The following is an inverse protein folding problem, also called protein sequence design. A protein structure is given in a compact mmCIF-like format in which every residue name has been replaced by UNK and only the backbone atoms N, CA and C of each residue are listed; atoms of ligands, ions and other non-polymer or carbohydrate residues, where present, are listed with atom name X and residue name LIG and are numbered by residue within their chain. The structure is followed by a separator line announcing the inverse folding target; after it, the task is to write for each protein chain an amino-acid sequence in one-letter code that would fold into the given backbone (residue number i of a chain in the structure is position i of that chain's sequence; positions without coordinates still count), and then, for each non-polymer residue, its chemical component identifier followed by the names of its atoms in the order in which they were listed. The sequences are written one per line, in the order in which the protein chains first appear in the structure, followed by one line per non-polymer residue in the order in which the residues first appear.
data_IF_987589751927
#
_entry.id   IF_987589751927
#
_cell.length_a   1.000
_cell.length_b   1.000
_cell.length_c   1.000
_cell.angle_alpha   90.00
_cell.angle_beta   90.00
_cell.angle_gamma   90.00
#
_symmetry.space_group_name_H-M   'P 1'
#
loop_
_entity.id
_entity.type
_entity.pdbx_description
1 polymer ?
#
# COMPACT_ATOMS: atom_id res chain seq x y z
N UNK A 1 -20.50 6.65 16.14
CA UNK A 1 -21.63 7.16 14.87
C UNK A 1 -19.96 7.68 14.35
N UNK A 2 -19.32 8.64 14.22
CA UNK A 2 -18.27 9.02 13.67
C UNK A 2 -17.22 8.05 12.96
N UNK A 3 -16.97 6.92 13.98
CA UNK A 3 -15.65 5.90 13.25
C UNK A 3 -16.60 4.62 12.27
N UNK A 4 -17.97 4.82 12.09
CA UNK A 4 -18.29 3.98 11.37
C UNK A 4 -18.22 4.88 9.84
N UNK A 5 -18.68 6.04 10.16
CA UNK A 5 -18.45 7.10 8.74
C UNK A 5 -17.11 6.45 8.08
N UNK A 6 -16.19 6.82 9.01
CA UNK A 6 -14.79 6.74 8.75
C UNK A 6 -14.67 5.13 8.40
N UNK A 7 -14.91 4.27 8.51
CA UNK A 7 -14.95 2.91 8.44
C UNK A 7 -15.89 2.01 7.01
N UNK A 8 -16.48 2.79 6.55
CA UNK A 8 -17.78 2.91 5.85
C UNK A 8 -16.47 3.89 4.54
N UNK A 9 -16.22 5.20 4.60
CA UNK A 9 -15.40 5.91 3.69
C UNK A 9 -14.06 4.76 3.23
N UNK A 10 -13.52 4.60 4.26
CA UNK A 10 -12.23 3.65 3.83
C UNK A 10 -12.65 2.03 2.95
N UNK A 11 -13.60 1.37 3.40
CA UNK A 11 -13.93 0.26 2.65
C UNK A 11 -14.41 0.53 1.54
N UNK A 12 -15.18 1.48 0.92
CA UNK A 12 -15.55 2.24 -0.20
C UNK A 12 -14.57 2.32 -1.22
N UNK A 13 -13.42 3.23 -0.61
CA UNK A 13 -12.54 3.61 -1.27
C UNK A 13 -11.31 2.10 -1.59
N UNK A 14 -11.22 1.90 -0.37
CA UNK A 14 -10.72 0.66 -1.04
C UNK A 14 -10.94 -0.57 -1.75
N UNK A 15 -12.52 -0.95 -1.76
CA UNK A 15 -13.24 -1.73 -2.60
C UNK A 15 -13.14 -0.85 -4.41
N UNK A 16 -13.28 0.46 -4.46
CA UNK A 16 -13.15 1.04 -5.52
C UNK A 16 -11.65 0.54 -6.68
N UNK A 17 -10.80 0.66 -5.52
CA UNK A 17 -9.19 0.47 -5.95
C UNK A 17 -8.97 -0.86 -6.23
N UNK A 18 -9.27 -2.31 -5.69
CA UNK A 18 -9.33 -3.44 -5.87
C UNK A 18 -10.12 -3.72 -7.11
N UNK A 19 -11.42 -3.47 -7.69
CA UNK A 19 -12.24 -3.71 -8.35
C UNK A 19 -11.83 -2.61 -9.48
N UNK A 20 -10.94 -1.20 -9.48
CA UNK A 20 -10.30 -1.00 -10.79
C UNK A 20 -9.68 -1.72 -11.22
N UNK A 21 -8.29 -2.31 -10.28
CA UNK A 21 -7.28 -2.89 -10.58
C UNK A 21 -7.13 -4.36 -10.88
N UNK A 22 -8.20 -5.34 -10.40
CA UNK A 22 -8.48 -6.29 -10.85
C UNK A 22 -9.23 -6.33 -12.57
N UNK A 23 -10.36 -5.27 -12.85
CA UNK A 23 -10.40 -5.38 -13.56
C UNK A 23 -9.18 -4.99 -14.71
N UNK A 24 -8.82 -3.87 -14.38
CA UNK A 24 -6.99 -3.45 -15.47
C UNK A 24 -6.34 -4.90 -15.61
N UNK A 25 -6.30 -5.65 -14.65
CA UNK A 25 -5.95 -6.55 -14.54
C UNK A 25 -6.27 -7.89 -15.87
N UNK A 26 -7.80 -7.96 -15.65
CA UNK A 26 -8.13 -9.46 -16.35
C UNK A 26 -8.19 -8.22 -17.58
N UNK A 27 -8.46 -7.04 -18.24
CA UNK A 27 -8.51 -6.66 -19.44
C UNK A 27 -6.68 -6.81 -20.33
N UNK A 28 -6.24 -6.31 -19.87
CA UNK A 28 -4.77 -6.27 -19.77
C UNK A 28 -4.09 -7.76 -20.17
N UNK A 29 -4.46 -8.35 -19.84
CA UNK A 29 -4.29 -10.33 -19.94
C UNK A 29 -5.25 -10.61 -21.26
N UNK A 30 -6.25 -10.11 -21.26
CA UNK A 30 -7.12 -10.35 -22.87
C UNK A 30 -6.72 -9.55 -23.81
N UNK A 31 -6.07 -8.37 -23.92
CA UNK A 31 -5.68 -8.05 -24.80
C UNK A 31 -4.25 -7.81 -25.20
N UNK A 32 -3.64 -7.56 -24.03
CA UNK A 32 -1.86 -7.64 -24.55
C UNK A 32 -1.51 -6.39 -24.01
N UNK A 33 -2.38 -5.10 -24.16
CA UNK A 33 -2.02 -3.49 -24.38
C UNK A 33 -1.72 -3.56 -22.94
N UNK A 34 -0.35 -2.95 -22.28
CA UNK A 34 0.31 -3.02 -21.26
C UNK A 34 0.13 -0.89 -21.45
N UNK A 35 0.31 -0.44 -21.98
CA UNK A 35 -0.18 0.97 -22.32
C UNK A 35 -1.62 1.14 -22.69
N UNK A 36 -3.01 0.98 -21.56
CA UNK A 36 -4.02 0.88 -22.15
C UNK A 36 -4.78 1.96 -21.23
N UNK A 37 -6.14 2.41 -20.89
CA UNK A 37 -7.06 3.33 -20.58
C UNK A 37 -7.00 2.48 -19.40
N UNK A 38 -6.43 1.49 -18.91
CA UNK A 38 -7.09 0.65 -18.09
C UNK A 38 -6.08 1.23 -16.88
N UNK A 39 -4.47 1.50 -17.27
CA UNK A 39 -3.63 2.34 -16.63
C UNK A 39 -4.48 3.69 -16.03
N UNK A 40 -4.71 4.21 -17.40
CA UNK A 40 -4.89 5.94 -16.86
C UNK A 40 -6.21 5.75 -15.52
N UNK A 41 -7.06 4.93 -15.72
CA UNK A 41 -7.86 4.76 -14.95
C UNK A 41 -7.57 4.75 -13.36
N UNK A 42 -6.77 3.87 -13.32
CA UNK A 42 -6.04 2.88 -12.30
C UNK A 42 -5.53 4.41 -11.37
N UNK A 43 -4.44 5.07 -12.41
CA UNK A 43 -3.71 6.83 -11.78
C UNK A 43 -4.45 7.54 -11.54
N UNK A 44 -6.07 7.58 -11.65
CA UNK A 44 -7.13 8.44 -11.90
C UNK A 44 -7.62 8.29 -10.37
N UNK A 45 -7.56 6.94 -9.69
CA UNK A 45 -8.52 6.39 -8.65
C UNK A 45 -7.85 6.89 -7.78
N UNK A 46 -6.09 6.49 -8.14
CA UNK A 46 -4.61 6.64 -6.78
C UNK A 46 -5.04 8.12 -6.90
N UNK A 47 -4.98 8.68 -7.93
CA UNK A 47 -4.87 10.53 -7.42
C UNK A 47 -6.22 11.42 -6.62
N UNK A 48 -7.35 10.42 -6.48
CA UNK A 48 -8.24 10.56 -5.95
C UNK A 48 -8.31 10.72 -4.75
N UNK A 49 -8.25 8.66 -4.55
CA UNK A 49 -7.24 8.61 -2.84
C UNK A 49 -6.46 9.14 -2.45
N UNK A 50 -5.45 9.89 -3.25
CA UNK A 50 -4.09 10.39 -2.60
C UNK A 50 -4.77 11.86 -1.47
N UNK A 51 -6.03 12.04 -2.42
CA UNK A 51 -6.34 14.15 -1.65
C UNK A 51 -7.48 13.18 -0.58
N UNK A 52 -7.91 12.45 -0.88
CA UNK A 52 -9.06 11.52 0.22
C UNK A 52 -8.10 11.20 1.33
N UNK A 53 -7.20 10.65 0.90
CA UNK A 53 -5.84 10.11 2.35
C UNK A 53 -5.44 11.17 3.13
N UNK A 54 -5.03 12.47 2.57
CA UNK A 54 -4.65 13.81 3.00
C UNK A 54 -6.25 14.35 4.08
N UNK A 55 -7.29 14.35 3.40
CA UNK A 55 -8.51 14.70 4.41
C UNK A 55 -8.77 14.23 5.74
N UNK A 56 -8.82 12.37 5.40
CA UNK A 56 -8.72 11.76 6.49
C UNK A 56 -7.83 12.05 7.65
N UNK A 57 -6.78 11.60 7.00
CA UNK A 57 -5.71 12.59 8.42
C UNK A 57 -6.15 13.89 8.99
N UNK A 58 -6.54 14.94 8.32
CA UNK A 58 -6.77 16.00 9.16
C UNK A 58 -7.76 16.07 9.36
N UNK A 59 -8.85 15.26 9.32
CA UNK A 59 -10.19 15.65 9.84
C UNK A 59 -10.09 14.42 11.11
N UNK A 60 -9.75 13.01 11.27
CA UNK A 60 -10.04 11.90 11.99
C UNK A 60 -8.62 11.71 12.66
N UNK A 61 -7.31 12.41 11.73
CA UNK A 61 -5.83 12.03 12.35
C UNK A 61 -5.48 10.62 11.61
N UNK A 62 -4.27 10.26 11.92
CA UNK A 62 -3.73 8.83 11.32
C UNK A 62 -4.50 8.02 11.71
N UNK A 63 -5.35 6.79 11.17
CA UNK A 63 -6.07 5.29 12.00
C UNK A 63 -4.96 4.89 12.44
N UNK A 64 -6.23 4.36 13.56
CA UNK A 64 -5.18 3.39 14.57
C UNK A 64 -6.29 1.63 14.41
N UNK A 65 -5.71 0.75 15.17
CA UNK A 65 -6.89 -0.11 15.42
C UNK A 65 -7.70 0.13 16.26
N UNK A 66 -7.55 0.67 17.76
CA UNK A 66 -8.58 1.08 18.11
C UNK A 66 -9.82 1.96 17.46
N UNK A 67 -9.09 2.85 16.82
CA UNK A 67 -10.17 3.68 16.28
C UNK A 67 -11.00 2.97 15.02
N UNK A 68 -10.71 2.35 14.14
CA UNK A 68 -11.47 1.76 12.88
C UNK A 68 -11.28 0.11 12.65
N UNK A 69 -10.48 -0.68 13.65
CA UNK A 69 -10.46 -1.95 13.77
C UNK A 69 -9.46 -2.33 12.55
N UNK A 70 -9.07 -3.77 12.67
CA UNK A 70 -7.83 -4.04 12.19
C UNK A 70 -7.82 -4.01 10.58
N UNK A 71 -9.17 -4.78 10.06
CA UNK A 71 -9.62 -5.06 8.75
C UNK A 71 -9.79 -3.89 8.30
N UNK A 72 -10.34 -2.42 8.74
CA UNK A 72 -10.37 -1.69 8.00
C UNK A 72 -9.08 -0.77 7.80
N UNK A 73 -8.08 -0.96 9.31
CA UNK A 73 -6.35 -0.23 9.19
C UNK A 73 -5.66 -0.93 7.88
N UNK A 74 -5.88 -2.45 7.48
CA UNK A 74 -5.62 -3.33 6.42
C UNK A 74 -5.94 -2.68 5.01
N UNK A 75 -7.55 -2.58 4.98
CA UNK A 75 -8.07 -2.26 3.47
C UNK A 75 -7.34 -0.38 3.46
N UNK A 76 -6.94 0.84 5.08
CA UNK A 76 -6.58 2.00 4.40
C UNK A 76 -4.75 1.59 4.33
N UNK A 77 -4.23 0.68 4.43
CA UNK A 77 -3.12 0.39 3.88
C UNK A 77 -2.89 0.39 2.75
N UNK A 78 -4.21 -0.94 2.22
CA UNK A 78 -4.39 -1.16 0.67
C UNK A 78 -3.82 -0.21 -0.13
N UNK A 79 -4.67 0.91 0.28
CA UNK A 79 -5.00 2.26 -0.63
C UNK A 79 -3.63 2.92 -0.40
N UNK A 80 -3.11 3.37 0.98
CA UNK A 80 -2.13 3.75 0.83
C UNK A 80 -0.97 3.44 0.07
N UNK A 81 -0.55 1.96 -0.05
CA UNK A 81 0.52 1.23 -0.60
C UNK A 81 0.55 1.50 -2.20
N UNK A 82 -0.07 2.31 -2.78
CA UNK A 82 -0.84 2.63 -4.17
C UNK A 82 -0.35 4.03 -4.79
N UNK A 83 -0.21 5.05 -3.17
CA UNK A 83 0.12 6.07 -3.55
C UNK A 83 1.77 6.15 -3.97
N UNK A 84 2.33 6.08 -4.81
CA UNK A 84 3.67 6.21 -5.31
C UNK A 84 4.36 7.54 -5.85
N UNK A 85 2.87 8.17 -6.07
CA UNK A 85 3.40 9.64 -6.57
C UNK A 85 3.23 10.54 -5.80
N UNK A 86 3.12 9.80 -4.50
CA UNK A 86 3.43 10.76 -3.55
C UNK A 86 4.06 9.80 -1.96
N UNK A 87 5.58 10.07 -2.84
CA UNK A 87 6.43 8.87 -1.61
C UNK A 87 7.04 9.65 0.22
N UNK A 88 5.94 10.99 0.06
CA UNK A 88 6.02 11.29 1.66
C UNK A 88 4.98 11.13 2.08
N UNK A 89 3.41 10.84 1.40
CA UNK A 89 2.46 10.47 2.12
C UNK A 89 2.72 9.13 2.57
N UNK A 90 3.58 8.11 1.80
CA UNK A 90 3.72 6.82 2.00
C UNK A 90 4.80 6.82 3.23
N UNK A 91 5.31 7.60 3.41
CA UNK A 91 6.61 7.95 4.76
C UNK A 91 5.76 8.24 6.11
N UNK A 92 4.87 9.28 5.62
CA UNK A 92 3.75 10.25 6.86
C UNK A 92 3.25 8.94 7.68
N UNK A 93 1.75 8.03 6.35
CA UNK A 93 1.57 6.76 6.99
C UNK A 93 2.21 5.57 7.73
N UNK A 94 3.51 5.42 6.89
CA UNK A 94 4.39 4.45 7.62
C UNK A 94 4.55 4.92 9.07
N UNK A 95 4.94 5.74 9.19
CA UNK A 95 5.01 6.35 10.63
C UNK A 95 4.03 6.55 11.87
N UNK A 96 3.53 7.09 11.37
CA UNK A 96 1.80 7.35 12.28
C UNK A 96 0.91 6.56 11.60
N UNK A 97 0.55 5.44 11.38
CA UNK A 97 -0.62 4.75 11.52
C UNK A 97 -0.43 3.41 12.11
N UNK A 98 -1.34 2.65 12.73
CA UNK A 98 -0.70 1.83 13.02
C UNK A 98 -0.66 0.29 12.62
N UNK A 99 0.03 0.44 11.88
CA UNK A 99 -0.14 -0.67 10.34
C UNK A 99 0.62 -1.69 11.25
N UNK A 100 0.46 -3.34 10.72
CA UNK A 100 1.10 -4.61 11.80
C UNK A 100 2.00 -4.71 11.39
N UNK A 101 3.22 -5.63 11.46
CA UNK A 101 4.76 -5.44 10.88
C UNK A 101 4.49 -6.03 9.49
N UNK A 102 3.73 -6.71 9.17
CA UNK A 102 3.66 -7.17 7.65
C UNK A 102 3.26 -5.62 6.80
N UNK A 103 2.40 -5.34 7.33
CA UNK A 103 2.33 -3.68 6.16
C UNK A 103 3.18 -3.20 6.35
N UNK A 104 3.76 -2.54 7.81
CA UNK A 104 4.65 -1.97 7.84
C UNK A 104 6.00 -2.17 6.88
N UNK A 105 6.20 -3.08 6.84
CA UNK A 105 7.55 -4.34 6.16
C UNK A 105 7.59 -3.69 4.66
N UNK A 106 6.29 -4.24 4.16
CA UNK A 106 5.66 -4.10 2.86
C UNK A 106 6.11 -2.43 2.36
N UNK A 107 5.61 -1.99 2.79
CA UNK A 107 5.25 -0.29 2.87
C UNK A 107 6.68 1.10 2.84
N UNK A 108 7.35 -0.27 3.69
CA UNK A 108 8.66 0.06 3.82
C UNK A 108 9.49 -0.24 2.73
N UNK A 109 9.39 -1.52 2.21
CA UNK A 109 10.69 -1.67 0.38
C UNK A 109 10.28 -0.72 -0.66
N UNK A 110 8.39 -0.66 -0.25
CA UNK A 110 7.71 0.25 -1.36
C UNK A 110 8.87 1.88 -1.47
N UNK A 111 8.38 2.10 -0.15
CA UNK A 111 8.84 3.65 -0.37
C UNK A 111 10.85 3.35 -0.40
N UNK A 112 11.59 3.00 0.34
CA UNK A 112 12.76 2.60 0.10
C UNK A 112 12.75 3.08 -2.04
N UNK A 113 12.74 1.47 -2.46
CA UNK A 113 12.13 1.49 -4.25
C UNK A 113 11.95 2.62 -4.82
N UNK A 114 11.15 2.94 -4.34
CA UNK A 114 10.57 4.55 -4.83
C UNK A 114 11.61 5.48 -4.88
N UNK A 115 11.99 6.06 -3.14
CA UNK A 115 13.43 6.75 -3.15
C UNK A 115 14.59 6.29 -3.87
N UNK A 116 14.91 4.82 -4.69
CA UNK A 116 16.15 4.43 -5.61
C UNK A 116 17.20 3.91 -4.89
N UNK A 117 16.22 3.11 -2.91
CA UNK A 117 17.48 2.59 -2.10
C UNK A 117 16.87 1.07 -2.31
N UNK A 118 17.82 0.05 -1.93
CA UNK A 118 17.59 -1.02 -1.49
C UNK A 118 16.45 -1.58 -0.67
N UNK A 119 15.66 -2.81 -0.81
CA UNK A 119 14.71 -2.80 0.62
C UNK A 119 15.64 -3.29 1.06
N UNK A 120 14.34 -3.36 2.00
CA UNK A 120 14.84 -4.18 3.62
C UNK A 120 14.26 -5.41 3.94
N UNK A 121 13.70 -5.60 3.68
CA UNK A 121 12.27 -7.20 4.21
C UNK A 121 12.06 -8.05 2.18
N UNK A 122 13.00 -7.07 1.15
CA UNK A 122 12.58 -8.25 -0.35
C UNK A 122 11.01 -7.77 -0.53
N UNK A 123 10.29 -7.59 -0.23
CA UNK A 123 8.58 -7.44 -0.74
C UNK A 123 8.29 -7.18 -1.78
N UNK A 124 8.72 -6.53 -2.47
CA UNK A 124 9.23 -5.67 -3.79
C UNK A 124 8.86 -6.91 -5.02
N UNK A 125 8.90 -7.66 -5.44
CA UNK A 125 8.78 -8.65 -6.44
C UNK A 125 9.09 -8.25 -7.71
N UNK A 126 10.23 -7.35 -8.11
CA UNK A 126 10.14 -6.45 -9.53
C UNK A 126 11.66 -7.20 -10.24
N UNK A 127 12.30 -8.15 -9.51
CA UNK A 127 13.61 -9.09 -10.37
C UNK A 127 13.93 -10.14 -9.52
N UNK A 128 14.80 -10.88 -10.21
CA UNK A 128 15.06 -11.97 -9.14
C UNK A 128 16.61 -11.06 -8.18
N UNK A 129 15.90 -11.83 -6.95
CA UNK A 129 16.76 -11.28 -5.92
C UNK A 129 18.04 -12.47 -6.19
N UNK A 130 18.80 -11.75 -5.75
CA UNK A 130 20.15 -12.44 -5.61
C UNK A 130 20.51 -12.79 -4.33
N UNK A 131 21.50 -14.09 -4.49
CA UNK A 131 21.84 -14.93 -2.97
C UNK A 131 21.99 -14.28 -1.97
N UNK A 132 23.20 -13.00 -2.08
CA UNK A 132 23.49 -12.35 -0.86
C UNK A 132 22.17 -10.99 -0.35
N UNK A 133 21.36 -10.55 -1.40
CA UNK A 133 20.17 -9.54 -0.94
C UNK A 133 19.28 -11.05 0.06
N UNK A 134 19.16 -12.15 -1.09
CA UNK A 134 18.10 -13.12 -0.47
C UNK A 134 18.80 -13.03 1.77
N UNK A 135 20.27 -13.47 1.53
CA UNK A 135 20.53 -13.43 2.98
C UNK A 135 20.06 -12.09 3.66
N UNK A 136 20.34 -11.13 3.64
CA UNK A 136 20.23 -9.96 4.02
C UNK A 136 18.79 -9.36 4.31
N UNK A 137 17.45 -9.69 3.47
CA UNK A 137 16.84 -9.72 3.55
C UNK A 137 15.86 -10.73 4.37
N UNK A 138 16.48 -12.23 4.60
CA UNK A 138 15.82 -13.19 5.11
C UNK A 138 16.62 -13.18 6.78
N UNK A 139 17.38 -12.12 7.27
CA UNK A 139 18.33 -11.80 8.11
C UNK A 139 16.66 -10.96 9.31
N UNK A 140 16.50 -9.97 8.10
CA UNK A 140 16.17 -8.21 8.12
C UNK A 140 14.30 -9.09 8.65
N UNK A 141 14.02 -10.05 7.92
CA UNK A 141 12.73 -10.69 8.45
C UNK A 141 12.54 -11.42 9.42
N UNK A 142 13.47 -12.30 9.95
CA UNK A 142 13.38 -12.74 11.01
C UNK A 142 13.56 -12.30 12.49
N UNK A 143 14.17 -10.75 12.49
CA UNK A 143 13.93 -9.84 13.44
C UNK A 143 12.79 -9.40 13.64
N UNK A 144 11.79 -9.06 12.70
CA UNK A 144 10.99 -8.91 13.13
C UNK A 144 9.31 -10.09 12.79
N UNK A 145 9.93 -11.05 12.40
CA UNK A 145 9.14 -12.12 12.85
C UNK A 145 8.83 -12.86 11.31
N UNK A 146 8.72 -12.44 10.28
CA UNK A 146 8.50 -12.53 8.75
C UNK A 146 8.79 -13.99 7.97
N UNK A 147 8.11 -14.62 7.48
CA UNK A 147 8.47 -15.65 6.82
C UNK A 147 9.47 -15.59 6.00
N UNK A 148 10.83 -16.38 5.77
CA UNK A 148 12.07 -16.29 5.26
C UNK A 148 11.45 -16.32 3.61
N UNK A 149 11.80 -15.99 2.62
CA UNK A 149 11.73 -16.05 1.02
C UNK A 149 12.84 -16.35 0.46
#
# INVERSE_FOLDING_TARGET
MQNNILQNLISEMCEIDQKTRKMAFDQIQKTGESFSIFNLMIYSVDGIHQQRIKQIIKEYGYPTKEKIGVDILKKFWLIVQHQDMDVFLQRECLKNCDFDIEEKSHLTDRVLINEGKKQMYGTQFSQDISDEDRIIYNKNRAEVGLVAI
#
